data_IF_902887620489
#
_entry.id   IF_902887620489
#
_cell.length_a   1.000
_cell.length_b   1.000
_cell.length_c   1.000
_cell.angle_alpha   90.00
_cell.angle_beta   90.00
_cell.angle_gamma   90.00
#
_symmetry.space_group_name_H-M   'P 1'
#
loop_
_entity.id
_entity.type
_entity.pdbx_description
1 polymer ?
#
# COMPACT_ATOMS: atom_id res chain seq x y z
N UNK A 1 28.59 14.74 2.00
CA UNK A 1 27.98 15.60 2.69
C UNK A 1 26.24 15.36 2.15
N UNK A 2 25.78 14.84 3.14
CA UNK A 2 24.24 14.96 2.69
C UNK A 2 23.45 15.46 4.30
N UNK A 3 24.46 16.17 4.83
CA UNK A 3 23.57 16.82 6.04
C UNK A 3 22.48 18.00 5.75
N UNK A 4 22.78 18.53 4.61
CA UNK A 4 21.25 19.20 4.02
C UNK A 4 20.12 18.32 3.64
N UNK A 5 20.17 17.49 2.84
CA UNK A 5 19.28 16.27 2.84
C UNK A 5 18.43 15.78 3.75
N UNK A 6 19.10 15.42 5.04
CA UNK A 6 18.49 14.40 6.23
C UNK A 6 17.90 15.61 6.96
N UNK A 7 18.17 16.91 7.18
CA UNK A 7 17.47 17.52 7.24
C UNK A 7 15.69 17.52 6.99
N UNK A 8 16.57 17.93 5.57
CA UNK A 8 14.87 18.47 4.82
C UNK A 8 14.30 17.01 4.61
N UNK A 9 14.64 15.59 4.87
CA UNK A 9 14.10 14.92 5.16
C UNK A 9 12.89 15.02 6.33
N UNK A 10 13.85 15.10 7.61
CA UNK A 10 12.68 15.61 8.73
C UNK A 10 12.24 16.45 9.07
N UNK A 11 12.26 17.64 8.60
CA UNK A 11 11.59 18.67 7.90
C UNK A 11 10.08 17.68 7.39
N UNK A 12 10.14 17.50 6.54
CA UNK A 12 9.17 16.63 5.49
C UNK A 12 8.51 15.81 6.67
N UNK A 13 9.79 14.82 7.41
CA UNK A 13 8.15 13.89 8.56
C UNK A 13 7.26 14.27 9.32
N UNK A 14 7.76 15.83 10.05
CA UNK A 14 7.38 16.94 10.52
C UNK A 14 6.12 17.37 10.27
N UNK A 15 6.53 17.85 8.82
CA UNK A 15 5.25 18.54 8.20
C UNK A 15 3.83 17.85 7.57
N UNK A 16 4.29 16.66 7.18
CA UNK A 16 3.74 15.64 6.18
C UNK A 16 2.20 15.65 6.85
N UNK A 17 1.73 15.25 8.09
CA UNK A 17 0.21 15.20 8.42
C UNK A 17 -0.82 16.71 7.77
N UNK A 18 0.58 17.79 7.72
CA UNK A 18 0.10 19.05 7.68
C UNK A 18 -0.55 19.13 5.85
N UNK A 19 0.54 18.54 5.43
CA UNK A 19 -0.29 18.75 3.74
C UNK A 19 -1.67 18.56 3.61
N UNK A 20 -2.35 19.63 2.46
CA UNK A 20 -3.78 19.37 2.68
C UNK A 20 -4.35 18.84 1.34
N UNK A 21 -3.02 18.64 0.33
CA UNK A 21 -3.24 17.73 -1.16
C UNK A 21 -2.20 17.00 -1.09
N UNK A 22 -3.14 15.46 -1.98
CA UNK A 22 -1.69 14.73 -2.16
C UNK A 22 -0.97 15.30 -3.07
N UNK A 23 -0.91 16.25 -4.03
CA UNK A 23 0.05 16.69 -5.00
C UNK A 23 0.82 17.33 -3.89
N UNK A 24 0.66 18.24 -3.34
CA UNK A 24 1.78 19.06 -2.48
C UNK A 24 2.41 18.10 -1.56
N UNK A 25 1.97 17.27 -0.82
CA UNK A 25 2.30 15.92 -0.30
C UNK A 25 3.39 14.93 -1.20
N UNK A 26 3.12 14.59 -2.15
CA UNK A 26 3.98 14.16 -3.62
C UNK A 26 5.22 14.86 -3.97
N UNK A 27 4.99 16.33 -3.95
CA UNK A 27 5.89 17.10 -4.48
C UNK A 27 6.67 17.22 -3.59
N UNK A 28 6.78 17.24 -2.11
CA UNK A 28 7.40 17.66 -0.96
C UNK A 28 8.24 16.26 -0.98
N UNK A 29 7.49 14.73 -0.94
CA UNK A 29 8.13 14.03 -0.94
C UNK A 29 9.06 13.10 -2.17
N UNK A 30 8.95 13.43 -3.12
CA UNK A 30 9.79 13.63 -4.38
C UNK A 30 11.24 14.08 -4.69
N UNK A 31 10.93 15.78 -4.06
CA UNK A 31 12.20 16.73 -3.79
C UNK A 31 12.97 16.17 -2.52
N UNK A 32 12.20 15.45 -1.36
CA UNK A 32 13.26 14.81 -0.23
C UNK A 32 13.76 13.60 -1.06
N UNK A 33 13.24 12.90 -1.70
CA UNK A 33 14.22 11.51 -2.21
C UNK A 33 15.14 12.01 -3.35
N UNK A 34 15.20 13.19 -4.00
CA UNK A 34 16.15 13.82 -4.94
C UNK A 34 16.90 14.08 -4.38
N UNK A 35 17.12 14.90 -3.13
CA UNK A 35 18.24 15.15 -1.84
C UNK A 35 18.98 13.95 -1.64
N UNK A 36 18.13 12.66 -1.16
CA UNK A 36 18.67 11.62 -0.95
C UNK A 36 19.39 10.54 -2.55
N UNK A 37 18.98 10.83 -3.42
CA UNK A 37 19.75 10.53 -4.84
C UNK A 37 18.88 9.31 -5.02
N UNK A 38 17.70 8.82 -4.47
CA UNK A 38 16.32 8.79 -5.44
C UNK A 38 16.20 9.40 -6.62
N UNK A 39 16.01 8.57 -7.54
CA UNK A 39 16.16 9.09 -8.79
C UNK A 39 14.35 9.08 -9.26
N UNK A 40 13.56 7.82 -9.23
CA UNK A 40 12.27 7.23 -9.67
C UNK A 40 11.67 6.42 -8.11
N UNK A 41 10.26 6.73 -7.89
CA UNK A 41 9.16 5.99 -6.57
C UNK A 41 8.24 5.54 -7.47
N UNK A 42 7.45 4.59 -6.65
CA UNK A 42 5.83 4.17 -6.94
C UNK A 42 5.40 3.54 -5.88
N UNK A 43 4.44 4.39 -5.49
CA UNK A 43 3.91 4.16 -3.86
C UNK A 43 2.25 3.61 -4.20
N UNK A 44 2.06 2.36 -4.51
CA UNK A 44 0.93 1.46 -4.38
C UNK A 44 -0.24 1.04 -3.33
N UNK A 45 -1.02 0.56 -3.48
CA UNK A 45 -1.52 -0.16 -2.45
C UNK A 45 -2.73 -1.79 -3.08
N UNK A 46 -2.33 -2.91 -2.49
CA UNK A 46 -3.01 -3.90 -2.92
C UNK A 46 -4.50 -3.72 -3.22
N UNK A 47 -4.85 -4.44 -3.69
CA UNK A 47 -6.65 -4.13 -4.44
C UNK A 47 -6.96 -5.44 -3.48
N UNK A 48 -7.82 -5.49 -2.30
CA UNK A 48 -8.63 -6.25 -1.58
C UNK A 48 -9.43 -7.06 -2.56
N UNK A 49 -10.01 -6.55 -3.20
CA UNK A 49 -11.14 -7.08 -4.14
C UNK A 49 -10.70 -7.89 -5.39
N UNK A 50 -9.24 -7.94 -5.38
CA UNK A 50 -8.46 -8.81 -6.34
C UNK A 50 -7.42 -9.78 -6.13
N UNK A 51 -7.18 -10.03 -4.73
CA UNK A 51 -6.06 -10.61 -4.58
C UNK A 51 -4.97 -11.47 -5.55
N UNK A 52 -4.31 -10.93 -5.74
CA UNK A 52 -2.85 -11.46 -6.19
C UNK A 52 -3.13 -11.18 -8.03
N UNK A 53 -3.92 -9.83 -7.77
CA UNK A 53 -3.70 -8.99 -9.04
C UNK A 53 -3.17 -8.04 -9.20
N UNK A 54 -2.84 -7.18 -10.23
CA UNK A 54 -1.60 -6.07 -10.29
C UNK A 54 -2.30 -4.99 -8.95
N UNK A 55 -1.78 -4.13 -8.26
CA UNK A 55 -1.49 -3.22 -6.95
C UNK A 55 -2.08 -2.15 -8.71
N UNK A 56 -2.82 -1.19 -7.26
CA UNK A 56 -3.34 -0.40 -7.84
C UNK A 56 -2.20 1.21 -7.39
N UNK A 57 -1.83 1.88 -8.61
CA UNK A 57 -0.56 2.99 -8.23
C UNK A 57 -1.43 3.89 -7.67
N UNK A 58 -1.10 4.76 -6.53
CA UNK A 58 -1.21 5.75 -6.05
C UNK A 58 -0.66 7.28 -6.19
N UNK A 59 0.64 6.98 -6.05
CA UNK A 59 2.20 7.94 -6.87
C UNK A 59 2.38 7.50 -7.41
N UNK A 60 3.69 8.31 -8.49
CA UNK A 60 4.75 7.26 -9.11
C UNK A 60 5.07 8.60 -9.51
N UNK A 61 6.49 8.44 -9.73
CA UNK A 61 7.60 9.92 -10.39
C UNK A 61 8.92 8.31 -11.40
N UNK A 62 8.68 8.75 -12.57
CA UNK A 62 10.04 8.29 -13.37
C UNK A 62 9.66 6.53 -13.42
N UNK A 63 8.83 5.86 -13.11
CA UNK A 63 8.60 4.69 -13.15
C UNK A 63 7.79 4.15 -14.68
N UNK A 64 7.19 5.01 -14.65
CA UNK A 64 5.81 4.29 -16.00
C UNK A 64 6.14 4.10 -16.62
N UNK A 65 7.35 3.93 -17.52
CA UNK A 65 7.58 3.42 -18.41
C UNK A 65 8.24 2.05 -18.41
N UNK A 66 9.46 2.21 -17.49
CA UNK A 66 9.77 1.32 -16.87
C UNK A 66 9.09 0.05 -16.36
N UNK A 67 7.32 0.25 -15.49
CA UNK A 67 6.35 -0.52 -15.21
C UNK A 67 5.94 -1.27 -16.28
N UNK A 68 5.57 -0.47 -17.13
CA UNK A 68 5.34 -0.87 -18.95
C UNK A 68 5.81 -1.80 -19.31
N UNK A 69 7.19 -1.20 -19.46
CA UNK A 69 8.07 -2.38 -20.12
C UNK A 69 8.69 -3.78 -19.26
N UNK A 70 8.40 -3.42 -18.15
CA UNK A 70 8.46 -4.78 -16.80
C UNK A 70 6.56 -5.80 -17.39
N UNK A 71 5.85 -5.32 -17.48
CA UNK A 71 4.62 -6.01 -17.46
C UNK A 71 4.58 -6.72 -18.83
N UNK A 72 4.78 -6.00 -19.92
CA UNK A 72 5.54 -6.30 -22.02
C UNK A 72 6.01 -7.71 -21.62
N UNK A 73 7.30 -7.12 -21.05
CA UNK A 73 8.44 -8.21 -20.91
C UNK A 73 7.65 -9.36 -20.43
N UNK A 74 6.77 -9.60 -19.25
CA UNK A 74 6.33 -10.25 -18.31
C UNK A 74 7.37 -10.65 -16.76
N UNK A 75 8.03 -9.57 -16.81
CA UNK A 75 9.12 -9.78 -15.72
C UNK A 75 8.63 -9.67 -14.21
N UNK A 76 7.21 -9.67 -14.19
CA UNK A 76 6.49 -9.57 -13.32
C UNK A 76 6.13 -10.94 -12.47
N UNK A 77 6.40 -11.32 -13.37
CA UNK A 77 5.63 -13.00 -12.75
C UNK A 77 7.45 -13.33 -12.55
N UNK A 78 8.59 -13.08 -12.45
CA UNK A 78 9.55 -13.82 -12.08
C UNK A 78 10.55 -12.73 -11.38
N UNK A 79 10.25 -11.61 -11.46
CA UNK A 79 10.88 -10.58 -10.26
C UNK A 79 10.95 -11.23 -8.72
N UNK A 80 11.80 -11.14 -8.33
CA UNK A 80 12.30 -11.70 -6.85
C UNK A 80 11.64 -10.56 -6.07
N UNK A 81 12.28 -9.45 -6.04
CA UNK A 81 11.37 -8.68 -5.05
C UNK A 81 10.00 -8.90 -5.27
N UNK A 82 8.67 -9.56 -5.89
CA UNK A 82 7.81 -9.56 -5.65
C UNK A 82 7.51 -11.21 -4.86
N UNK A 83 8.52 -11.96 -5.32
CA UNK A 83 8.57 -13.25 -4.25
C UNK A 83 9.30 -12.75 -2.63
N UNK A 84 9.65 -11.58 -2.38
CA UNK A 84 10.88 -11.32 -1.54
C UNK A 84 9.15 -10.90 -0.27
N UNK A 85 8.30 -9.91 -1.16
CA UNK A 85 7.03 -9.10 -0.77
C UNK A 85 6.08 -10.11 -0.52
N UNK A 86 5.84 -11.35 -1.10
CA UNK A 86 4.65 -12.72 -0.50
C UNK A 86 5.58 -13.15 0.69
N UNK A 87 6.52 -13.48 0.93
CA UNK A 87 7.46 -14.03 2.29
C UNK A 87 7.28 -12.72 3.67
N UNK A 88 6.98 -12.25 3.51
CA UNK A 88 6.23 -11.23 4.40
C UNK A 88 7.42 -10.06 5.18
N UNK A 89 8.67 -10.45 3.76
CA UNK A 89 9.50 -9.19 4.16
C UNK A 89 8.57 -7.69 4.45
N UNK A 90 8.98 -6.68 5.60
CA UNK A 90 8.32 -5.50 5.36
C UNK A 90 9.11 -4.32 4.66
N UNK A 91 10.16 -4.71 4.68
CA UNK A 91 11.81 -3.57 3.96
C UNK A 91 12.81 -4.31 3.36
N UNK A 92 13.01 -4.16 2.41
CA UNK A 92 14.41 -5.22 1.57
C UNK A 92 15.31 -4.02 0.61
N UNK A 93 16.29 -4.23 0.44
CA UNK A 93 16.87 -3.44 -0.83
C UNK A 93 16.98 -4.92 -1.87
N UNK A 94 17.28 -4.18 -3.08
CA UNK A 94 17.48 -5.02 -4.54
C UNK A 94 18.87 -5.61 -4.06
N UNK A 95 19.62 -5.18 -3.58
CA UNK A 95 21.01 -5.60 -3.20
C UNK A 95 20.89 -7.35 -2.08
N UNK A 96 20.42 -6.78 -0.97
CA UNK A 96 20.06 -8.00 -0.34
C UNK A 96 19.20 -9.13 -0.89
N UNK A 97 18.18 -8.88 -1.70
CA UNK A 97 17.19 -9.82 -2.85
C UNK A 97 18.66 -10.74 -3.45
N UNK A 98 19.08 -9.80 -4.10
CA UNK A 98 20.16 -10.17 -5.01
C UNK A 98 21.50 -11.21 -4.28
N UNK A 99 21.87 -10.63 -3.22
CA UNK A 99 23.14 -11.55 -2.22
C UNK A 99 22.00 -12.77 -1.86
N UNK A 100 21.00 -12.63 -1.34
CA UNK A 100 20.22 -13.61 -1.06
C UNK A 100 20.07 -15.12 -2.31
N UNK A 101 19.48 -14.59 -3.27
CA UNK A 101 19.58 -15.44 -4.02
C UNK A 101 20.72 -16.30 -4.82
N UNK A 102 21.87 -15.44 -4.87
CA UNK A 102 23.74 -16.21 -4.83
C UNK A 102 23.44 -17.18 -3.95
N UNK A 103 23.13 -16.64 -2.72
CA UNK A 103 24.01 -17.81 -1.33
C UNK A 103 22.93 -19.05 -1.46
N UNK A 104 21.38 -18.87 -2.48
CA UNK A 104 20.50 -20.07 -2.26
C UNK A 104 20.87 -20.70 -3.85
N UNK A 105 21.56 -20.83 -4.80
CA UNK A 105 22.01 -21.09 -5.83
C UNK A 105 22.15 -20.56 -6.71
N UNK A 106 21.96 -21.15 -8.35
CA UNK A 106 22.34 -20.71 -9.53
C UNK A 106 21.05 -19.70 -9.94
N UNK A 107 21.13 -18.22 -9.89
CA UNK A 107 20.25 -17.50 -10.88
C UNK A 107 19.81 -17.37 -12.07
N UNK A 108 18.51 -17.32 -11.93
CA UNK A 108 18.17 -17.37 -13.85
C UNK A 108 18.49 -16.43 -14.48
N UNK A 109 18.85 -16.79 -15.62
CA UNK A 109 19.31 -16.17 -16.45
C UNK A 109 18.16 -14.92 -16.97
N UNK A 110 17.32 -15.07 -16.86
CA UNK A 110 15.87 -14.08 -16.64
C UNK A 110 16.14 -12.71 -16.06
N UNK A 111 16.60 -13.29 -14.47
CA UNK A 111 17.14 -12.36 -13.08
C UNK A 111 17.65 -11.87 -13.95
N UNK A 112 19.13 -12.35 -14.19
CA UNK A 112 20.06 -11.62 -14.26
C UNK A 112 19.95 -10.32 -15.54
N UNK A 113 18.93 -10.95 -16.05
CA UNK A 113 19.11 -9.79 -17.31
C UNK A 113 18.36 -9.09 -16.95
N UNK A 114 16.82 -8.98 -15.92
CA UNK A 114 16.25 -7.98 -15.61
C UNK A 114 16.88 -6.75 -14.49
N UNK A 115 18.21 -7.33 -14.05
CA UNK A 115 18.75 -6.72 -13.01
C UNK A 115 20.11 -5.64 -14.48
N UNK A 116 20.74 -6.56 -15.24
CA UNK A 116 21.17 -5.41 -16.44
C UNK A 116 20.24 -4.24 -16.99
N UNK A 117 18.98 -4.89 -17.25
CA UNK A 117 18.57 -4.17 -17.60
C UNK A 117 17.78 -2.44 -16.77
N UNK A 118 17.37 -3.11 -15.93
CA UNK A 118 17.21 -2.10 -14.90
C UNK A 118 18.56 -1.36 -14.45
N UNK A 119 19.68 -1.79 -14.67
CA UNK A 119 20.97 -0.72 -14.71
C UNK A 119 21.09 0.12 -15.66
N UNK A 120 20.97 -0.42 -16.62
CA UNK A 120 20.64 0.39 -17.89
C UNK A 120 19.85 2.04 -18.18
N UNK A 121 18.86 1.74 -17.80
CA UNK A 121 17.44 2.63 -17.19
C UNK A 121 18.45 3.58 -16.09
N UNK A 122 19.27 3.23 -15.15
CA UNK A 122 19.72 4.12 -14.26
C UNK A 122 19.07 3.93 -13.17
N UNK A 123 18.56 2.47 -13.01
CA UNK A 123 18.19 1.76 -11.50
C UNK A 123 18.99 0.58 -11.43
N UNK A 124 20.03 1.30 -10.34
CA UNK A 124 21.21 0.34 -10.01
C UNK A 124 21.11 -0.28 -8.69
N UNK A 125 20.13 0.28 -8.07
CA UNK A 125 19.65 -0.64 -6.87
C UNK A 125 18.31 0.40 -6.24
N UNK A 126 17.55 -0.22 -5.32
CA UNK A 126 16.19 0.11 -4.86
C UNK A 126 16.01 -0.58 -3.63
N UNK A 127 14.60 -0.20 -2.51
CA UNK A 127 14.51 -0.58 -1.84
C UNK A 127 12.62 -0.82 -1.85
N UNK A 128 11.86 -1.26 -1.27
CA UNK A 128 11.20 -1.80 -1.21
C UNK A 128 10.47 -1.81 0.14
N UNK A 129 9.14 -0.79 0.36
CA UNK A 129 8.81 -0.84 1.72
C UNK A 129 7.79 -0.77 2.00
N UNK A 130 7.16 -2.16 2.83
CA UNK A 130 6.01 -2.40 2.69
C UNK A 130 5.40 -1.71 4.40
N UNK A 131 3.89 -1.43 4.11
CA UNK A 131 3.09 -1.36 5.21
C UNK A 131 1.56 -1.36 5.19
N UNK A 132 1.12 -1.18 6.24
CA UNK A 132 -0.49 -1.12 6.32
C UNK A 132 -1.11 -0.44 6.48
N UNK A 133 -2.57 0.08 5.96
CA UNK A 133 -2.64 1.73 6.31
C UNK A 133 -4.18 0.40 7.14
N UNK A 134 -4.82 1.17 7.79
CA UNK A 134 -5.81 1.39 8.70
C UNK A 134 -6.76 0.17 7.54
N UNK A 135 -7.44 -0.58 8.26
CA UNK A 135 -8.25 -1.51 7.90
C UNK A 135 -7.77 -2.56 6.75
N UNK A 136 -6.15 -2.76 7.61
CA UNK A 136 -5.51 -3.92 6.98
C UNK A 136 -5.35 -3.87 5.64
N UNK A 137 -5.38 -2.54 4.69
CA UNK A 137 -4.95 -2.28 3.16
C UNK A 137 -3.39 -2.21 3.52
N UNK A 138 -2.50 -3.83 2.35
CA UNK A 138 -1.41 -3.90 2.18
C UNK A 138 -1.03 -2.36 1.29
N UNK A 139 0.15 -1.88 1.57
CA UNK A 139 0.78 -1.02 1.10
C UNK A 139 2.13 -1.16 0.88
N UNK A 140 2.70 -0.78 -0.94
CA UNK A 140 4.17 -0.68 -0.77
C UNK A 140 4.64 0.43 -1.37
N UNK A 141 5.73 0.86 -1.36
CA UNK A 141 6.52 2.06 -1.86
C UNK A 141 8.05 1.22 -2.54
N UNK A 142 8.14 1.40 -3.54
CA UNK A 142 9.34 1.31 -4.19
C UNK A 142 10.34 2.73 -4.37
N UNK A 143 11.22 2.88 -4.19
CA UNK A 143 12.32 3.93 -4.32
C UNK A 143 13.38 3.59 -5.13
N UNK A 144 13.88 3.69 -6.20
CA UNK A 144 15.12 3.54 -6.85
C UNK A 144 16.00 4.39 -7.33
N UNK A 145 17.06 4.12 -7.27
CA UNK A 145 18.56 5.29 -7.32
C UNK A 145 19.31 4.75 -8.58
N UNK A 146 20.26 5.27 -9.18
CA UNK A 146 21.58 5.38 -9.83
C UNK A 146 22.61 4.90 -9.37
N UNK A 147 22.49 5.44 -7.91
CA UNK A 147 23.67 4.35 -7.30
C UNK A 147 23.48 2.88 -7.19
N UNK A 148 24.86 2.90 -6.63
CA UNK A 148 25.30 1.39 -7.27
C UNK A 148 24.77 0.80 -5.46
N UNK A 149 24.61 1.37 -4.22
CA UNK A 149 24.15 0.97 -3.06
C UNK A 149 23.26 2.07 -2.35
N UNK A 150 22.44 2.01 -1.68
CA UNK A 150 21.72 2.49 -0.69
C UNK A 150 22.28 2.25 0.65
N UNK A 151 22.79 3.63 1.05
CA UNK A 151 24.13 3.47 2.47
C UNK A 151 23.19 3.31 3.32
N UNK A 152 23.84 2.59 4.45
CA UNK A 152 23.11 2.33 6.11
C UNK A 152 22.25 3.51 6.55
N UNK A 153 22.72 4.51 6.72
CA UNK A 153 22.30 5.73 7.37
C UNK A 153 21.14 6.33 6.50
N UNK A 154 20.98 5.91 5.46
CA UNK A 154 20.03 6.54 4.30
C UNK A 154 18.87 5.42 4.72
N UNK A 155 18.91 4.22 4.35
CA UNK A 155 18.16 3.10 4.66
C UNK A 155 16.72 3.33 5.72
N UNK A 156 17.61 3.48 6.84
CA UNK A 156 16.18 3.89 7.67
C UNK A 156 15.30 5.05 7.56
N UNK A 157 15.94 6.25 7.29
CA UNK A 157 15.16 7.14 6.66
C UNK A 157 14.33 6.72 5.45
N UNK A 158 14.85 5.94 4.55
CA UNK A 158 13.56 6.10 3.65
C UNK A 158 12.65 5.33 4.39
N UNK A 159 13.13 4.35 4.96
CA UNK A 159 12.00 3.11 5.43
C UNK A 159 11.03 4.19 6.16
N UNK A 160 10.93 5.26 6.83
CA UNK A 160 10.77 6.06 7.82
C UNK A 160 9.96 6.87 6.69
N UNK A 161 10.23 7.71 5.94
CA UNK A 161 9.58 8.60 4.74
C UNK A 161 8.56 7.44 3.95
N UNK A 162 8.88 6.99 3.91
CA UNK A 162 8.03 5.81 2.50
C UNK A 162 6.68 5.47 3.53
N UNK A 163 6.42 4.71 4.72
CA UNK A 163 5.92 4.64 5.40
C UNK A 163 4.65 5.26 5.66
N UNK A 164 5.41 6.85 6.05
CA UNK A 164 4.26 8.03 6.38
C UNK A 164 4.14 8.32 5.15
N UNK A 165 5.09 8.48 4.13
CA UNK A 165 4.42 8.65 2.52
C UNK A 165 3.01 8.40 2.33
N UNK A 166 3.10 6.73 2.22
CA UNK A 166 2.45 5.55 2.08
C UNK A 166 0.83 5.99 2.37
N UNK A 167 1.09 5.61 3.67
CA UNK A 167 -0.31 6.32 4.76
C UNK A 167 -1.29 7.52 4.66
N UNK A 168 -0.42 8.46 4.35
CA UNK A 168 -0.72 9.89 3.83
C UNK A 168 -1.58 10.05 2.61
N UNK A 169 -0.47 9.34 1.89
CA UNK A 169 -1.31 9.34 0.03
C UNK A 169 -2.14 8.24 -0.23
N UNK A 170 -2.00 6.95 1.01
CA UNK A 170 -3.07 6.36 1.01
C UNK A 170 -4.26 7.16 1.89
N UNK A 171 -4.71 7.88 2.70
CA UNK A 171 -5.59 8.57 3.23
C UNK A 171 -6.21 9.86 2.15
N UNK A 172 -5.28 10.24 1.30
CA UNK A 172 -6.06 10.81 -0.04
C UNK A 172 -6.76 10.56 -0.86
N UNK A 173 -6.28 8.59 -1.42
CA UNK A 173 -6.62 7.94 -2.31
C UNK A 173 -8.03 7.69 -2.39
N UNK A 174 -8.16 7.53 -0.82
CA UNK A 174 -9.53 7.08 0.05
C UNK A 174 -10.70 8.06 -0.48
N UNK A 175 -10.37 9.67 0.19
CA UNK A 175 -10.74 10.74 0.01
C UNK A 175 -11.17 11.21 -1.88
N UNK A 176 -10.35 10.90 -2.53
CA UNK A 176 -10.15 11.33 -3.99
C UNK A 176 -11.36 9.83 -4.94
N UNK A 177 -11.28 8.52 -3.75
CA UNK A 177 -12.36 7.56 -4.00
C UNK A 177 -13.70 7.78 -3.68
N UNK A 178 -13.45 8.35 -2.97
CA UNK A 178 -14.74 8.99 -1.45
C UNK A 178 -15.46 10.20 -2.21
N UNK A 179 -15.48 10.51 -3.82
CA UNK A 179 -16.57 11.18 -4.05
C UNK A 179 -18.05 10.72 -4.21
N UNK A 180 -18.89 10.97 -3.31
CA UNK A 180 -19.18 10.20 -2.44
C UNK A 180 -20.17 9.23 -2.29
N UNK A 181 -19.60 8.17 -2.46
CA UNK A 181 -19.88 6.27 -1.97
C UNK A 181 -19.81 6.87 -0.84
N UNK A 182 -20.40 8.02 0.32
CA UNK A 182 -20.63 7.44 1.51
C UNK A 182 -21.71 6.10 1.29
N UNK A 183 -22.04 4.83 1.72
CA UNK A 183 -22.71 3.50 1.20
C UNK A 183 -23.52 4.25 2.54
N UNK A 184 -24.67 4.88 2.33
CA UNK A 184 -26.17 4.89 2.97
C UNK A 184 -26.58 3.25 3.52
N UNK A 185 -25.99 3.26 4.43
CA UNK A 185 -25.88 1.69 5.10
C UNK A 185 -27.93 2.67 5.74
N UNK A 186 -28.60 1.61 6.00
CA UNK A 186 -29.86 1.90 5.71
C UNK A 186 -29.57 1.42 7.82
N UNK A 187 -30.25 2.22 8.40
CA UNK A 187 -30.81 2.02 9.67
C UNK A 187 -30.30 0.70 10.12
N UNK A 188 -31.04 -0.40 9.83
CA UNK A 188 -30.78 -1.64 9.46
C UNK A 188 -29.41 -2.51 9.72
N UNK A 189 -28.98 -1.90 8.75
CA UNK A 189 -28.01 -2.80 8.05
C UNK A 189 -26.44 -2.52 9.25
N UNK A 190 -26.64 -1.02 9.81
CA UNK A 190 -25.71 -0.32 11.05
C UNK A 190 -26.06 -1.17 11.99
N UNK A 191 -27.40 -1.60 12.55
CA UNK A 191 -27.38 -1.81 13.72
C UNK A 191 -26.85 -3.24 13.63
N UNK A 192 -27.50 -4.30 12.50
CA UNK A 192 -26.61 -5.78 12.30
C UNK A 192 -25.36 -6.03 12.69
N UNK A 193 -24.96 -4.73 12.16
CA UNK A 193 -23.76 -4.88 11.90
C UNK A 193 -22.43 -3.78 13.47
N UNK A 194 -23.27 -3.17 14.12
CA UNK A 194 -23.07 -3.29 15.78
C UNK A 194 -23.02 -4.25 16.69
N UNK A 195 -24.18 -5.01 16.61
CA UNK A 195 -24.23 -6.01 17.13
C UNK A 195 -23.37 -7.37 16.61
N UNK A 196 -23.15 -7.70 15.39
CA UNK A 196 -21.97 -8.38 15.03
C UNK A 196 -20.83 -8.42 15.78
N UNK A 197 -20.11 -6.91 15.57
CA UNK A 197 -19.23 -6.59 15.92
C UNK A 197 -19.26 -7.00 17.72
N UNK A 198 -19.97 -7.31 18.43
CA UNK A 198 -20.03 -7.52 19.56
C UNK A 198 -20.19 -9.00 19.89
N UNK A 199 -19.74 -9.45 18.40
CA UNK A 199 -19.90 -10.85 18.41
C UNK A 199 -21.25 -12.02 18.19
N UNK A 200 -22.25 -11.13 18.17
CA UNK A 200 -23.19 -12.11 18.42
C UNK A 200 -23.88 -12.85 16.63
N UNK A 201 -24.43 -13.82 16.83
CA UNK A 201 -24.68 -14.82 15.98
C UNK A 201 -25.87 -13.85 14.91
N UNK A 202 -26.27 -13.96 13.78
CA UNK A 202 -27.70 -14.16 13.16
C UNK A 202 -28.97 -14.56 14.05
N UNK A 203 -28.62 -15.42 14.83
CA UNK A 203 -30.23 -15.71 15.86
C UNK A 203 -29.45 -14.96 16.93
N UNK A 204 -28.87 -14.19 17.61
CA UNK A 204 -28.69 -13.62 18.56
C UNK A 204 -29.27 -12.08 18.31
N UNK A 205 -28.73 -11.64 17.29
CA UNK A 205 -29.40 -10.02 16.56
C UNK A 205 -30.40 -10.23 16.29
N UNK A 206 -31.15 -10.99 15.98
CA UNK A 206 -32.69 -11.57 15.81
C UNK A 206 -33.34 -11.00 16.65
N UNK A 207 -33.06 -11.92 17.86
CA UNK A 207 -33.87 -11.88 18.86
C UNK A 207 -33.81 -9.94 19.43
N UNK A 208 -32.78 -9.65 19.38
CA UNK A 208 -32.04 -8.79 20.15
C UNK A 208 -32.66 -7.32 19.58
N UNK A 209 -33.05 -7.06 17.98
CA UNK A 209 -33.35 -6.32 17.53
C UNK A 209 -34.93 -6.81 16.74
N UNK A 210 -35.82 -7.52 17.67
CA UNK A 210 -37.35 -8.10 17.12
C UNK A 210 -37.30 -8.46 15.52
N UNK A 211 -36.63 -9.70 15.22
CA UNK A 211 -36.80 -9.73 13.25
C UNK A 211 -36.15 -10.94 13.10
N UNK A 212 -36.43 -11.53 12.24
CA UNK A 212 -36.20 -12.80 11.79
C UNK A 212 -34.42 -12.66 11.61
N UNK A 213 -33.88 -14.47 12.21
CA UNK A 213 -32.20 -14.27 11.26
C UNK A 213 -32.39 -14.35 10.09
N UNK A 214 -33.14 -14.70 9.48
CA UNK A 214 -32.71 -14.38 7.40
C UNK A 214 -32.86 -12.87 7.20
N UNK A 215 -33.97 -12.03 7.87
CA UNK A 215 -33.77 -10.50 7.63
C UNK A 215 -32.19 -10.05 7.91
N UNK A 216 -31.79 -10.35 9.43
CA UNK A 216 -30.24 -10.09 9.44
C UNK A 216 -29.77 -10.74 8.41
N UNK A 217 -29.29 -11.88 8.29
CA UNK A 217 -28.58 -12.24 6.90
C UNK A 217 -28.73 -10.96 5.74
N UNK A 218 -29.74 -11.06 5.26
CA UNK A 218 -29.87 -10.26 3.86
C UNK A 218 -29.29 -8.50 4.60
N UNK A 219 -29.62 -8.06 5.57
CA UNK A 219 -28.87 -6.58 6.10
C UNK A 219 -27.43 -6.80 6.11
N UNK A 220 -26.71 -8.31 6.72
CA UNK A 220 -25.52 -7.83 6.60
C UNK A 220 -24.99 -8.42 5.55
N UNK A 221 -25.30 -8.82 4.04
CA UNK A 221 -25.21 -9.18 3.21
C UNK A 221 -25.72 -8.24 2.04
N UNK A 222 -26.68 -7.05 2.41
CA UNK A 222 -26.99 -6.31 1.70
C UNK A 222 -25.38 -4.93 2.33
N UNK A 223 -25.37 -4.88 3.46
CA UNK A 223 -24.37 -3.57 4.01
C UNK A 223 -22.62 -4.19 3.93
N UNK A 224 -22.26 -5.51 3.35
CA UNK A 224 -21.48 -6.13 2.81
C UNK A 224 -21.02 -5.77 1.54
N UNK A 225 -22.29 -5.81 0.65
CA UNK A 225 -22.05 -5.34 -0.80
C UNK A 225 -21.93 -3.85 -0.73
N UNK A 226 -22.45 -3.24 0.08
CA UNK A 226 -22.42 -1.82 -0.29
C UNK A 226 -20.99 -1.20 0.31
N UNK A 227 -20.68 -1.90 1.02
CA UNK A 227 -18.94 -1.68 1.80
C UNK A 227 -18.30 -2.16 0.97
N UNK A 228 -18.35 -3.33 -0.08
CA UNK A 228 -17.27 -3.54 -1.20
C UNK A 228 -16.58 -4.68 -0.25
N UNK A 229 -16.79 -5.53 0.52
CA UNK A 229 -15.96 -6.71 1.36
C UNK A 229 -16.47 -7.65 1.54
N UNK A 230 -16.40 -8.77 2.05
CA UNK A 230 -16.61 -10.04 1.72
C UNK A 230 -16.51 -10.82 3.56
N UNK A 231 -16.33 -9.76 3.96
CA UNK A 231 -16.66 -10.47 5.61
C UNK A 231 -17.55 -9.93 6.72
N UNK A 232 -17.94 -10.05 7.83
CA UNK A 232 -18.81 -8.74 8.62
C UNK A 232 -17.50 -8.16 9.93
N UNK A 233 -16.48 -8.80 9.95
CA UNK A 233 -15.81 -8.44 10.57
C UNK A 233 -15.17 -6.92 9.56
N UNK A 234 -14.80 -7.40 8.46
CA UNK A 234 -14.38 -6.24 7.27
C UNK A 234 -15.20 -5.28 6.96
N UNK A 235 -16.60 -5.36 7.48
CA UNK A 235 -17.67 -4.27 6.89
C UNK A 235 -18.05 -3.84 8.32
N UNK A 236 -17.36 -4.32 9.26
CA UNK A 236 -18.09 -3.03 10.32
C UNK A 236 -16.81 -2.07 10.43
N UNK A 237 -14.93 -3.01 10.00
CA UNK A 237 -14.22 -1.84 10.20
C UNK A 237 -14.27 -0.96 9.19
N UNK A 238 -14.56 -1.49 7.61
CA UNK A 238 -15.07 -0.54 6.92
C UNK A 238 -16.16 0.67 7.00
N UNK A 239 -17.67 0.35 7.60
CA UNK A 239 -18.43 1.29 8.25
C UNK A 239 -18.10 2.18 9.28
N UNK A 240 -16.95 1.84 10.14
CA UNK A 240 -16.30 2.52 11.04
C UNK A 240 -15.49 3.77 10.23
N UNK A 241 -14.68 3.48 9.11
CA UNK A 241 -13.34 3.76 8.47
C UNK A 241 -14.29 5.09 7.90
N UNK A 242 -15.35 4.90 7.41
CA UNK A 242 -15.97 5.55 6.51
C UNK A 242 -17.00 6.96 7.99
N UNK A 243 -17.12 6.54 9.11
CA UNK A 243 -18.38 7.59 9.47
C UNK A 243 -19.57 7.30 9.27
N UNK A 244 -19.97 5.53 8.95
CA UNK A 244 -21.35 4.70 8.55
C UNK A 244 -21.85 4.43 9.45
N UNK A 245 -21.64 4.43 10.52
CA UNK A 245 -21.55 3.74 11.92
C UNK A 245 -22.47 5.02 13.77
N UNK A 246 -22.26 6.01 13.21
CA UNK A 246 -22.66 6.89 14.32
C UNK A 246 -23.80 6.70 15.03
#
# INVERSE_FOLDING_TARGET
MREPSHREAVEFLVRAPEFETAQALEAAFARVLEGLGVTAFSSSRQDSRRPGGPPVVMAERNTQAWDRYMFDQGYFAINPCVRWTALGRSAFTWREVQAENRRLGEVPAAETALWAEAAENDMRDGIVVRTFAPGGQLLSTRMMTGETRIRSPDRALLETLAIVFATLRHRFHEQEQDAPLNPVLSRREAECLRWAAQGLTDFGIADRIGIAANTVRNHMQGAMRKLGVTTRLAAYYRAMSLGALD
#
